data_IF_318576641875
#
_entry.id   IF_318576641875
#
_cell.length_a   1.000
_cell.length_b   1.000
_cell.length_c   1.000
_cell.angle_alpha   90.00
_cell.angle_beta   90.00
_cell.angle_gamma   90.00
#
_symmetry.space_group_name_H-M   'P 1'
#
loop_
_entity.id
_entity.type
_entity.pdbx_description
1 polymer ?
#
# COMPACT_ATOMS: atom_id res chain seq x y z
N UNK A 1 6.69 -25.54 -32.26
CA UNK A 1 7.48 -24.66 -31.51
C UNK A 1 7.45 -23.95 -30.12
N UNK A 2 7.87 -24.97 -29.40
CA UNK A 2 7.31 -24.59 -27.69
C UNK A 2 8.08 -23.43 -27.71
N UNK A 3 6.64 -22.39 -26.93
CA UNK A 3 7.59 -21.24 -26.23
C UNK A 3 8.26 -21.73 -24.54
N UNK A 4 8.90 -21.00 -24.51
CA UNK A 4 9.67 -21.68 -22.94
C UNK A 4 8.80 -21.08 -21.78
N UNK A 5 9.28 -21.87 -21.15
CA UNK A 5 8.48 -21.82 -19.62
C UNK A 5 9.07 -21.27 -18.65
N UNK A 6 8.25 -19.46 -18.95
CA UNK A 6 8.91 -18.29 -17.99
C UNK A 6 8.33 -18.18 -16.87
N UNK A 7 9.28 -18.51 -15.76
CA UNK A 7 9.08 -17.63 -14.51
C UNK A 7 7.24 -17.78 -13.97
N UNK A 8 7.69 -18.67 -12.55
CA UNK A 8 6.23 -18.94 -11.56
C UNK A 8 5.68 -17.22 -11.43
N UNK A 9 4.82 -17.04 -11.73
CA UNK A 9 4.23 -15.12 -11.22
C UNK A 9 4.31 -15.37 -10.54
N UNK A 10 5.28 -14.69 -9.59
CA UNK A 10 5.27 -14.20 -7.98
C UNK A 10 4.03 -13.44 -7.84
N UNK A 11 3.04 -14.15 -6.95
CA UNK A 11 1.82 -13.44 -6.82
C UNK A 11 0.72 -13.79 -8.16
N UNK A 12 0.45 -14.56 -8.67
CA UNK A 12 -0.72 -14.57 -9.48
C UNK A 12 -2.26 -14.65 -9.15
N UNK A 13 -2.17 -14.70 -8.20
CA UNK A 13 -3.81 -14.04 -7.17
C UNK A 13 -3.94 -13.17 -6.66
N UNK A 14 -4.98 -12.60 -6.73
CA UNK A 14 -5.16 -11.86 -6.10
C UNK A 14 -5.30 -11.48 -4.61
N UNK A 15 -5.04 -10.45 -3.40
CA UNK A 15 -4.79 -10.92 -2.17
C UNK A 15 -6.41 -11.14 -1.91
N UNK A 16 -6.84 -12.01 -0.28
CA UNK A 16 -8.19 -11.50 -0.10
C UNK A 16 -8.41 -10.82 0.77
N UNK A 17 -7.34 -10.08 1.17
CA UNK A 17 -7.72 -8.62 1.70
C UNK A 17 -6.45 -7.97 1.20
N UNK A 18 -7.08 -6.38 1.37
CA UNK A 18 -6.68 -5.03 1.02
C UNK A 18 -7.02 -4.12 2.58
N UNK A 19 -5.40 -3.65 3.03
CA UNK A 19 -5.77 -3.03 3.87
C UNK A 19 -5.33 -1.28 4.03
N UNK A 20 -6.11 -0.27 4.33
CA UNK A 20 -6.09 1.01 3.82
C UNK A 20 -5.27 1.59 5.28
N UNK A 21 -4.20 2.00 5.22
CA UNK A 21 -3.86 2.98 6.72
C UNK A 21 -4.38 4.04 6.61
N UNK A 22 -5.87 4.22 7.01
CA UNK A 22 -6.80 5.36 6.93
C UNK A 22 -8.09 4.62 7.73
N UNK A 23 -9.11 5.53 7.84
CA UNK A 23 -10.57 5.83 7.89
C UNK A 23 -11.96 5.25 6.97
N UNK A 24 -12.63 5.62 7.45
CA UNK A 24 -14.01 5.00 6.38
C UNK A 24 -13.61 6.00 5.00
N UNK A 25 -12.82 7.33 4.98
CA UNK A 25 -12.98 7.94 3.95
C UNK A 25 -12.46 7.32 2.73
N UNK A 26 -10.99 6.96 3.55
CA UNK A 26 -9.77 5.95 2.41
C UNK A 26 -9.98 4.63 2.20
N UNK A 27 -11.21 3.98 3.00
CA UNK A 27 -11.35 2.73 2.74
C UNK A 27 -13.12 2.78 1.56
N UNK A 28 -13.70 3.68 1.69
CA UNK A 28 -15.00 3.93 0.87
C UNK A 28 -14.17 4.53 -0.53
N UNK A 29 -12.91 5.45 -0.41
CA UNK A 29 -12.69 5.75 -1.87
C UNK A 29 -11.76 4.47 -2.11
N UNK A 30 -11.10 3.59 -2.01
CA UNK A 30 -10.22 2.38 -2.31
C UNK A 30 -11.36 1.46 -3.03
N UNK A 31 -12.62 1.12 -2.24
CA UNK A 31 -13.68 0.15 -2.20
C UNK A 31 -14.21 0.68 -3.83
N UNK A 32 -14.67 2.23 -4.28
CA UNK A 32 -14.93 2.87 -5.15
C UNK A 32 -13.85 2.36 -6.41
N UNK A 33 -12.80 2.46 -5.92
CA UNK A 33 -12.14 2.28 -7.14
C UNK A 33 -11.96 0.87 -7.17
N UNK A 34 -12.03 -0.44 -6.38
CA UNK A 34 -12.20 -1.59 -6.79
C UNK A 34 -12.96 -1.79 -7.52
N UNK A 35 -14.22 -1.57 -7.48
CA UNK A 35 -15.67 -1.51 -7.76
C UNK A 35 -15.62 -1.14 -9.48
N UNK A 36 -14.84 0.09 -9.67
CA UNK A 36 -14.66 0.87 -11.08
C UNK A 36 -14.25 -0.26 -11.82
N UNK A 37 -12.92 -0.83 -11.29
CA UNK A 37 -11.96 -1.84 -11.86
C UNK A 37 -12.85 -3.61 -11.93
N UNK A 38 -13.94 -3.49 -11.27
CA UNK A 38 -14.89 -4.48 -11.61
C UNK A 38 -13.94 -5.81 -10.49
N UNK A 39 -13.54 -5.30 -9.41
CA UNK A 39 -12.73 -6.33 -8.31
C UNK A 39 -13.31 -6.31 -7.23
N UNK A 40 -14.35 -7.64 -7.40
CA UNK A 40 -15.56 -7.59 -6.46
C UNK A 40 -15.00 -8.94 -5.07
N UNK A 41 -13.82 -10.05 -5.47
CA UNK A 41 -12.97 -10.68 -5.07
C UNK A 41 -12.58 -10.94 -3.86
N UNK A 42 -12.01 -9.44 -3.68
CA UNK A 42 -11.67 -9.09 -2.60
C UNK A 42 -11.68 -8.11 -0.89
N UNK A 43 -12.02 -8.53 -0.03
CA UNK A 43 -12.29 -7.93 0.89
C UNK A 43 -11.38 -6.86 1.40
N UNK A 44 -11.92 -5.31 1.44
CA UNK A 44 -11.16 -4.25 1.85
C UNK A 44 -11.35 -3.71 3.57
N UNK A 45 -10.47 -3.10 4.44
CA UNK A 45 -10.79 -2.51 4.87
C UNK A 45 -9.66 -1.42 5.22
N UNK A 46 -10.24 -0.37 6.40
CA UNK A 46 -9.37 0.45 7.15
C UNK A 46 -8.50 0.04 8.64
N UNK A 47 -7.16 0.44 8.39
CA UNK A 47 -6.62 0.61 9.82
C UNK A 47 -6.73 1.72 10.47
N UNK A 48 -7.17 2.72 11.58
CA UNK A 48 -6.91 4.10 11.58
C UNK A 48 -6.15 4.23 13.01
N UNK A 49 -4.98 4.71 12.62
CA UNK A 49 -3.69 4.81 13.98
C UNK A 49 -4.07 5.65 15.13
N UNK A 50 -5.26 6.51 15.37
CA UNK A 50 -5.60 6.71 16.93
C UNK A 50 -6.12 5.91 17.46
N UNK A 51 -7.36 4.50 17.59
CA UNK A 51 -7.47 3.95 18.60
C UNK A 51 -7.42 2.70 17.45
N UNK A 52 -7.02 1.93 16.87
CA UNK A 52 -7.09 0.85 16.03
C UNK A 52 -8.20 0.41 15.82
N UNK A 53 -8.90 1.13 15.08
CA UNK A 53 -10.71 1.07 14.74
C UNK A 53 -10.20 0.26 13.28
N UNK A 54 -11.06 -0.84 12.91
CA UNK A 54 -11.07 -1.34 12.34
C UNK A 54 -12.32 -1.01 11.36
N UNK A 55 -11.97 -0.60 9.70
CA UNK A 55 -13.27 0.05 9.24
C UNK A 55 -13.62 -1.00 7.98
N UNK A 56 -14.91 -0.98 8.03
CA UNK A 56 -15.37 -2.12 7.00
C UNK A 56 -16.24 -0.98 5.89
N UNK A 57 -16.26 -1.05 4.68
CA UNK A 57 -17.03 -0.46 3.66
C UNK A 57 -18.58 -0.51 3.78
N UNK A 58 -19.20 1.05 3.58
CA UNK A 58 -20.79 1.21 4.14
C UNK A 58 -20.80 1.24 5.16
N UNK A 59 -20.24 0.40 6.32
CA UNK A 59 -20.51 0.41 8.19
C UNK A 59 -20.41 1.75 8.33
N UNK A 60 -21.26 2.46 8.97
CA UNK A 60 -21.34 3.60 9.60
C UNK A 60 -20.81 3.42 10.98
N UNK A 61 -20.25 2.61 11.37
CA UNK A 61 -19.25 2.53 12.93
C UNK A 61 -18.05 1.39 12.41
N UNK A 62 -16.59 1.62 13.29
CA UNK A 62 -15.94 0.73 13.20
C UNK A 62 -15.91 0.03 14.16
N UNK A 63 -15.14 -1.48 13.82
CA UNK A 63 -15.04 -2.17 14.71
C UNK A 63 -13.79 -2.16 15.56
N UNK A 64 -14.18 -2.21 16.75
CA UNK A 64 -13.62 -2.37 17.77
C UNK A 64 -12.84 -3.44 18.12
N UNK A 65 -11.26 -4.17 18.20
CA UNK A 65 -10.99 -5.46 18.33
C UNK A 65 -10.58 -5.19 20.24
N UNK A 66 -10.43 -6.33 20.74
CA UNK A 66 -9.71 -6.41 21.92
C UNK A 66 -8.41 -5.93 21.52
N UNK A 67 -7.81 -5.34 22.66
CA UNK A 67 -6.74 -4.94 22.73
C UNK A 67 -5.34 -6.06 22.65
N UNK A 68 -5.82 -6.95 23.21
CA UNK A 68 -5.26 -8.47 23.47
C UNK A 68 -5.56 -9.72 21.97
N UNK A 69 -5.98 -8.98 21.28
CA UNK A 69 -6.61 -9.88 20.23
C UNK A 69 -5.15 -10.31 19.09
N UNK A 70 -4.63 -11.10 18.83
CA UNK A 70 -3.77 -11.34 18.09
C UNK A 70 -4.03 -10.73 16.23
N UNK A 71 -5.13 -10.83 16.09
CA UNK A 71 -6.23 -10.16 14.67
C UNK A 71 -5.46 -8.73 14.65
N UNK A 72 -5.70 -8.52 16.14
CA UNK A 72 -5.83 -6.75 15.84
C UNK A 72 -3.65 -6.53 15.54
N UNK A 73 -3.00 -7.31 16.60
CA UNK A 73 -1.60 -7.26 16.36
C UNK A 73 -1.00 -7.67 14.73
N UNK A 74 -1.50 -8.43 14.25
CA UNK A 74 -1.70 -8.85 13.21
C UNK A 74 -1.54 -7.35 12.31
N UNK A 75 -2.67 -7.38 11.93
CA UNK A 75 -3.54 -5.78 11.37
C UNK A 75 -1.98 -4.67 11.66
N UNK A 76 -1.81 -4.61 13.00
CA UNK A 76 -1.35 -3.33 12.91
C UNK A 76 0.75 -3.64 12.40
N UNK A 77 1.03 -4.72 12.48
CA UNK A 77 2.20 -5.33 12.08
C UNK A 77 2.35 -4.83 10.34
N UNK A 78 1.26 -5.20 9.54
CA UNK A 78 1.16 -5.09 8.67
C UNK A 78 0.61 -3.46 8.24
N UNK A 79 0.65 -2.97 8.77
CA UNK A 79 0.13 -1.34 8.71
C UNK A 79 1.67 -0.62 8.62
N UNK A 80 2.46 -1.50 10.07
CA UNK A 80 3.47 -0.68 10.15
C UNK A 80 4.69 -1.21 9.05
N UNK A 81 4.66 -2.56 8.53
CA UNK A 81 5.50 -2.24 7.11
C UNK A 81 5.24 -1.89 6.06
N UNK A 82 3.40 -1.55 5.85
CA UNK A 82 3.15 -0.73 4.56
C UNK A 82 3.86 0.80 4.87
N UNK A 83 3.81 1.41 6.42
CA UNK A 83 4.21 2.35 6.59
C UNK A 83 6.01 2.93 6.22
N UNK A 84 6.35 1.92 7.39
CA UNK A 84 8.31 1.61 6.57
C UNK A 84 8.29 1.67 5.50
N UNK A 85 7.92 0.90 4.42
CA UNK A 85 8.26 0.79 3.01
C UNK A 85 7.86 1.76 2.30
N UNK A 86 6.63 3.13 2.96
CA UNK A 86 6.65 4.14 2.03
C UNK A 86 7.33 4.94 2.16
N UNK A 87 7.62 5.04 3.60
CA UNK A 87 8.72 6.26 4.12
C UNK A 87 9.82 5.51 3.61
N UNK A 88 10.47 4.58 3.92
CA UNK A 88 11.87 4.13 2.85
C UNK A 88 12.09 4.75 1.38
N UNK A 89 10.82 4.26 0.33
CA UNK A 89 10.62 4.43 -0.96
C UNK A 89 10.75 6.07 -1.25
N UNK A 90 9.95 6.92 -0.60
CA UNK A 90 9.80 8.50 -0.33
C UNK A 90 11.50 9.01 0.11
N UNK A 91 11.84 8.32 0.64
CA UNK A 91 13.31 8.54 1.67
C UNK A 91 14.69 8.99 0.05
N UNK A 92 14.24 7.39 -0.85
CA UNK A 92 15.52 6.91 -1.70
C UNK A 92 15.39 7.70 -2.91
N UNK A 93 13.59 8.17 -3.23
CA UNK A 93 13.37 8.95 -4.33
C UNK A 93 13.81 10.74 -4.07
N UNK A 94 13.33 10.97 -2.94
CA UNK A 94 13.84 11.98 -2.50
C UNK A 94 15.58 12.49 -2.71
N UNK A 95 16.52 11.69 -2.07
CA UNK A 95 18.03 11.31 -2.47
C UNK A 95 18.31 11.44 -3.96
N UNK A 96 17.67 10.28 -4.77
CA UNK A 96 18.09 10.64 -6.08
C UNK A 96 17.60 11.72 -6.62
N UNK A 97 16.58 12.20 -6.23
CA UNK A 97 16.31 13.99 -7.23
C UNK A 97 17.34 14.75 -6.44
N UNK A 98 17.92 15.39 -5.40
CA UNK A 98 18.87 15.61 -4.41
C UNK A 98 19.92 15.57 -5.18
N UNK A 99 20.76 14.24 -5.80
CA UNK A 99 21.73 13.97 -6.70
C UNK A 99 22.08 14.48 -7.75
N UNK A 100 20.77 13.93 -8.28
CA UNK A 100 20.29 14.79 -9.58
C UNK A 100 20.48 16.15 -10.16
N UNK A 101 19.41 16.81 -9.38
CA UNK A 101 19.76 18.35 -9.27
C UNK A 101 21.01 19.17 -8.74
N UNK A 102 21.60 18.14 -8.04
CA UNK A 102 23.26 18.85 -7.46
C UNK A 102 23.86 18.72 -9.04
N UNK A 103 23.76 17.27 -9.57
CA UNK A 103 24.55 17.05 -10.96
C UNK A 103 24.36 18.10 -11.74
N UNK A 104 22.88 19.13 -12.41
CA UNK A 104 22.78 20.04 -13.11
C UNK A 104 23.98 21.12 -12.88
N UNK A 105 23.83 21.08 -11.46
CA UNK A 105 24.79 22.60 -11.11
C UNK A 105 26.21 22.54 -11.38
N UNK A 106 26.73 21.61 -11.72
CA UNK A 106 28.31 20.84 -12.36
C UNK A 106 28.26 21.78 -13.99
N UNK A 107 28.88 22.69 -14.18
CA UNK A 107 28.53 23.17 -15.31
C UNK A 107 29.44 22.18 -16.64
N UNK A 108 28.99 21.44 -17.53
CA UNK A 108 29.46 19.90 -18.37
C UNK A 108 29.46 18.95 -18.28
N UNK A 109 28.47 18.68 -17.19
CA UNK A 109 27.96 17.18 -17.85
C UNK A 109 26.20 16.97 -17.89
N UNK A 110 25.93 17.13 -18.97
CA UNK A 110 25.23 16.57 -19.80
C UNK A 110 24.83 14.46 -19.97
N UNK A 111 23.82 14.13 -19.50
CA UNK A 111 23.49 12.69 -20.10
C UNK A 111 23.98 12.31 -21.09
N UNK A 112 24.43 10.73 -20.80
CA UNK A 112 24.95 10.22 -21.94
C UNK A 112 23.40 10.06 -22.97
N UNK A 113 23.65 9.80 -24.00
CA UNK A 113 22.74 9.43 -24.94
C UNK A 113 22.03 8.07 -24.76
#
# INVERSE_FOLDING_TARGET
MLAPEGRSRKFAYPPNLYVVDGGAPQVNAATAVLDELGITDVAVIGLAKRLEEVWVPSEPEPIIMPRNSEGLYLLQRVRDEAHRFAITYHRSKRSKRMTASALDAVPGWGAPP
#
